data_IF_064577395209
#
_entry.id   IF_064577395209
#
_cell.length_a   1.000
_cell.length_b   1.000
_cell.length_c   1.000
_cell.angle_alpha   90.00
_cell.angle_beta   90.00
_cell.angle_gamma   90.00
#
_symmetry.space_group_name_H-M   'P 1'
#
loop_
_entity.id
_entity.type
_entity.pdbx_description
1 polymer ?
#
# COMPACT_ATOMS: atom_id res chain seq x y z
N UNK A 1 -6.21 -6.41 4.57
CA UNK A 1 -5.65 -5.54 5.61
C UNK A 1 -4.47 -6.01 5.51
N UNK A 2 -3.17 -5.19 4.80
CA UNK A 2 -1.72 -5.65 4.56
C UNK A 2 -0.68 -4.87 5.54
N UNK A 3 -0.21 -5.88 5.76
CA UNK A 3 1.08 -5.05 6.54
C UNK A 3 2.35 -4.84 5.80
N UNK A 4 2.67 -3.09 4.98
CA UNK A 4 3.68 -2.95 4.42
C UNK A 4 5.05 -2.22 5.59
N UNK A 5 5.13 -2.08 6.56
CA UNK A 5 6.24 -1.79 7.29
C UNK A 5 7.32 -2.20 6.98
N UNK A 6 7.54 -3.81 5.81
CA UNK A 6 8.98 -3.41 5.28
C UNK A 6 9.55 -2.98 4.20
N UNK A 7 7.99 -2.15 3.47
CA UNK A 7 7.95 -1.69 2.19
C UNK A 7 8.21 -0.15 2.08
N UNK A 8 8.12 0.44 3.53
CA UNK A 8 8.42 1.43 3.46
C UNK A 8 9.22 2.18 2.84
N UNK A 9 10.47 2.25 2.66
CA UNK A 9 11.76 2.42 2.15
C UNK A 9 11.91 2.43 0.62
N UNK A 10 11.16 1.50 -0.24
CA UNK A 10 10.80 0.65 -0.85
C UNK A 10 9.81 1.41 -1.93
N UNK A 11 8.87 2.06 -0.98
CA UNK A 11 7.96 2.24 -1.60
C UNK A 11 8.43 4.21 -3.17
N UNK A 12 7.65 3.59 -3.87
CA UNK A 12 8.36 5.02 -4.99
C UNK A 12 7.59 6.18 -4.75
N UNK A 13 6.55 5.75 -4.20
CA UNK A 13 5.91 7.52 -3.75
C UNK A 13 6.22 7.58 -2.84
N UNK A 14 7.45 6.95 -2.15
CA UNK A 14 7.89 7.91 -0.95
C UNK A 14 7.17 7.00 0.33
N UNK A 15 8.15 7.27 1.81
CA UNK A 15 7.63 6.70 3.19
C UNK A 15 6.55 7.51 3.90
N UNK A 16 6.39 8.79 3.46
CA UNK A 16 5.89 9.66 3.98
C UNK A 16 4.23 9.95 3.86
N UNK A 17 3.67 9.69 2.73
CA UNK A 17 2.56 8.58 2.23
C UNK A 17 1.83 7.34 2.70
N UNK A 18 2.74 6.38 2.80
CA UNK A 18 2.28 5.31 3.80
C UNK A 18 2.26 5.70 4.99
N UNK A 19 2.69 6.42 5.90
CA UNK A 19 2.80 7.09 6.68
C UNK A 19 1.30 7.63 7.38
N UNK A 20 1.09 8.88 6.65
CA UNK A 20 -0.23 9.82 6.27
C UNK A 20 -1.79 8.69 6.68
N UNK A 21 -1.31 7.68 5.42
CA UNK A 21 -2.70 6.80 5.38
C UNK A 21 -2.76 5.82 6.27
N UNK A 22 -1.63 5.30 7.17
CA UNK A 22 -1.38 4.34 8.00
C UNK A 22 -2.31 3.81 8.84
N UNK A 23 -3.43 2.60 8.62
CA UNK A 23 -4.17 2.49 9.49
C UNK A 23 -5.60 2.86 8.90
N UNK A 24 -5.87 3.47 7.63
CA UNK A 24 -7.55 3.70 7.53
C UNK A 24 -7.57 3.24 6.16
N UNK A 25 -8.87 2.83 5.38
CA UNK A 25 -8.98 2.19 3.95
C UNK A 25 -8.61 2.92 2.76
N UNK A 26 -7.49 2.29 2.22
CA UNK A 26 -6.90 3.26 1.29
C UNK A 26 -7.19 3.10 0.15
N UNK A 27 -8.51 2.05 -0.06
CA UNK A 27 -8.69 1.71 -1.51
C UNK A 27 -8.76 2.69 -2.42
N UNK A 28 -9.29 3.74 -2.16
CA UNK A 28 -9.89 4.92 -3.33
C UNK A 28 -8.13 5.71 -3.78
N UNK A 29 -7.68 5.98 -2.88
CA UNK A 29 -6.24 6.81 -2.75
C UNK A 29 -5.29 5.93 -3.82
N UNK A 30 -5.45 4.58 -3.78
CA UNK A 30 -4.56 3.53 -4.40
C UNK A 30 -5.13 3.39 -5.75
N UNK A 31 -6.40 3.23 -6.11
CA UNK A 31 -6.70 3.58 -7.06
C UNK A 31 -6.45 4.53 -7.98
N UNK A 32 -7.03 6.16 -7.33
CA UNK A 32 -6.20 7.39 -7.68
C UNK A 32 -5.18 7.43 -8.64
N UNK A 33 -4.41 6.90 -7.72
CA UNK A 33 -3.03 7.40 -8.05
C UNK A 33 -2.91 6.44 -9.37
N UNK A 34 -3.12 5.22 -9.46
CA UNK A 34 -2.78 4.49 -10.96
C UNK A 34 -1.93 3.75 -10.41
N UNK A 35 -1.75 3.05 -9.46
CA UNK A 35 -0.75 2.27 -9.64
C UNK A 35 -0.64 0.78 -10.83
N UNK A 36 0.52 0.64 -11.13
CA UNK A 36 0.46 -0.55 -12.19
C UNK A 36 0.41 -1.36 -11.57
N UNK A 37 -0.38 -2.66 -12.66
CA UNK A 37 -0.91 -3.96 -12.43
C UNK A 37 0.25 -4.57 -11.30
N UNK A 38 1.22 -4.83 -11.95
CA UNK A 38 2.46 -5.07 -10.95
C UNK A 38 2.34 -4.61 -9.34
N UNK A 39 2.38 -3.44 -9.44
CA UNK A 39 2.04 -3.05 -7.79
C UNK A 39 0.79 -3.82 -7.30
N UNK A 40 -0.37 -3.62 -7.81
CA UNK A 40 -1.21 -4.34 -7.35
C UNK A 40 -0.93 -5.48 -6.75
N UNK A 41 -0.67 -6.65 -8.27
CA UNK A 41 0.19 -8.34 -7.46
C UNK A 41 0.63 -8.39 -6.55
N UNK A 42 1.90 -7.15 -6.24
CA UNK A 42 2.57 -7.01 -5.14
C UNK A 42 1.65 -7.25 -3.81
N UNK A 43 0.91 -6.57 -4.06
CA UNK A 43 0.39 -6.10 -2.50
C UNK A 43 -0.41 -7.77 -1.99
N UNK A 44 -0.05 -8.78 -2.59
CA UNK A 44 -0.26 -9.79 -2.07
C UNK A 44 0.25 -10.49 -1.04
N UNK A 45 1.68 -10.07 -1.13
CA UNK A 45 2.92 -10.48 -0.65
C UNK A 45 2.74 -9.98 1.40
N UNK A 46 1.71 -8.36 1.31
CA UNK A 46 1.90 -7.76 2.55
C UNK A 46 0.63 -8.21 2.77
N UNK A 47 -0.57 -8.97 2.65
CA UNK A 47 -1.26 -9.15 3.30
C UNK A 47 -1.66 -9.90 4.23
N UNK A 48 -2.32 -9.54 4.95
CA UNK A 48 -2.15 -10.32 6.59
C UNK A 48 -3.60 -10.69 7.54
N UNK A 49 -4.71 -10.56 6.46
CA UNK A 49 -5.75 -10.84 6.85
C UNK A 49 -6.99 -9.72 6.09
N UNK A 50 -8.76 -10.31 5.90
CA UNK A 50 -9.92 -9.66 5.92
C UNK A 50 -10.06 -8.37 6.91
N UNK A 51 -10.87 -7.26 6.76
CA UNK A 51 -11.64 -6.55 7.12
C UNK A 51 -12.64 -7.62 8.17
#
# INVERSE_FOLDING_TARGET
>A
VYDVSRYLDDHPGGIEVLLEVGGTDTTEAFDYVGHSSLAQENLVRYEIGSL
#
